data_IF_967047671749
#
_entry.id   IF_967047671749
#
_cell.length_a   1.000
_cell.length_b   1.000
_cell.length_c   1.000
_cell.angle_alpha   90.00
_cell.angle_beta   90.00
_cell.angle_gamma   90.00
#
_symmetry.space_group_name_H-M   'P 1'
#
loop_
_entity.id
_entity.type
_entity.pdbx_description
1 polymer ?
#
# COMPACT_ATOMS: atom_id res chain seq x y z
N UNK A 1 -14.28 -5.65 -25.30
CA UNK A 1 -12.91 -5.24 -24.62
C UNK A 1 -13.06 -3.44 -24.71
N UNK A 2 -13.22 -2.83 -23.60
CA UNK A 2 -13.58 -1.63 -23.46
C UNK A 2 -12.23 -0.54 -23.76
N UNK A 3 -11.60 0.18 -24.40
CA UNK A 3 -10.74 0.82 -24.46
C UNK A 3 -10.05 1.43 -23.64
N UNK A 4 -10.93 2.24 -22.48
CA UNK A 4 -10.33 2.47 -21.43
C UNK A 4 -9.48 1.79 -20.00
N UNK A 5 -9.85 0.70 -20.16
CA UNK A 5 -9.23 -0.69 -19.24
C UNK A 5 -7.97 -0.79 -19.83
N UNK A 6 -7.56 -0.96 -20.90
CA UNK A 6 -6.37 -0.67 -20.88
C UNK A 6 -5.17 0.29 -21.44
N UNK A 7 -6.29 1.71 -21.31
CA UNK A 7 -5.30 2.77 -21.11
C UNK A 7 -5.08 2.79 -19.58
N UNK A 8 -5.70 2.77 -19.10
CA UNK A 8 -5.02 2.50 -17.24
C UNK A 8 -4.56 1.34 -16.54
N UNK A 9 -4.64 0.48 -17.50
CA UNK A 9 -3.74 -0.80 -17.19
C UNK A 9 -1.82 -0.28 -17.60
N UNK A 10 -1.97 0.49 -19.13
CA UNK A 10 -0.67 0.72 -19.63
C UNK A 10 0.13 1.92 -18.64
N UNK A 11 -0.99 2.59 -18.00
CA UNK A 11 -0.66 4.33 -17.09
C UNK A 11 -0.20 3.19 -15.55
N UNK A 12 -0.54 2.19 -14.98
CA UNK A 12 -0.31 1.72 -13.89
C UNK A 12 1.16 1.40 -14.14
N UNK A 13 1.25 0.45 -14.82
CA UNK A 13 2.86 0.03 -15.21
C UNK A 13 3.45 0.99 -15.91
N UNK A 14 3.09 1.88 -15.98
CA UNK A 14 4.47 3.24 -16.27
C UNK A 14 5.00 3.61 -14.74
N UNK A 15 3.48 4.33 -14.13
CA UNK A 15 3.67 4.62 -12.35
C UNK A 15 5.19 3.51 -11.87
N UNK A 16 4.32 2.56 -12.11
CA UNK A 16 4.77 1.41 -10.66
C UNK A 16 6.45 1.15 -11.98
N UNK A 17 6.99 1.28 -12.65
CA UNK A 17 7.99 1.26 -13.29
C UNK A 17 8.57 2.62 -12.71
N UNK A 18 7.94 3.51 -12.86
CA UNK A 18 8.88 4.74 -12.07
C UNK A 18 8.93 5.04 -11.11
N UNK A 19 7.98 4.36 -10.13
CA UNK A 19 8.13 4.35 -8.84
C UNK A 19 9.57 3.29 -8.46
N UNK A 20 9.89 2.09 -8.77
CA UNK A 20 10.75 0.88 -8.77
C UNK A 20 12.46 1.70 -9.11
N UNK A 21 12.34 2.52 -10.24
CA UNK A 21 13.65 3.31 -10.58
C UNK A 21 13.84 4.90 -9.81
N UNK A 22 12.59 4.98 -9.44
CA UNK A 22 13.12 6.63 -8.36
C UNK A 22 13.83 6.02 -7.40
N UNK A 23 15.24 7.17 -7.00
CA UNK A 23 16.42 6.82 -6.25
C UNK A 23 15.21 7.76 -4.49
N UNK A 24 14.38 8.30 -4.87
CA UNK A 24 13.96 9.34 -3.95
C UNK A 24 12.58 8.68 -3.65
N UNK A 25 12.42 8.36 -2.02
CA UNK A 25 11.26 7.49 -1.53
C UNK A 25 10.11 8.50 -1.86
N UNK A 26 9.97 9.89 -1.63
CA UNK A 26 9.00 10.85 -1.73
C UNK A 26 8.64 10.44 -3.59
N UNK A 27 9.86 10.41 -4.16
CA UNK A 27 8.97 10.01 -5.78
C UNK A 27 8.57 9.15 -6.19
N UNK A 28 9.08 7.97 -5.66
CA UNK A 28 8.33 6.85 -5.42
C UNK A 28 7.22 6.59 -4.96
N UNK A 29 6.87 7.23 -3.26
CA UNK A 29 5.42 7.30 -2.85
C UNK A 29 4.06 8.25 -3.89
N UNK A 30 4.77 9.14 -4.92
CA UNK A 30 3.96 9.82 -5.47
C UNK A 30 3.33 9.02 -6.43
N UNK A 31 4.32 8.09 -6.96
CA UNK A 31 3.86 6.90 -8.48
C UNK A 31 3.10 5.95 -7.51
N UNK A 32 3.40 5.63 -6.40
CA UNK A 32 2.16 4.61 -6.07
C UNK A 32 1.10 5.17 -5.72
N UNK A 33 1.39 6.23 -5.21
CA UNK A 33 -0.73 7.19 -4.88
C UNK A 33 -1.70 7.32 -6.39
N UNK A 34 -0.63 7.46 -7.35
CA UNK A 34 -1.29 7.36 -9.07
C UNK A 34 -1.56 6.44 -9.23
N UNK A 35 -1.16 5.06 -8.48
CA UNK A 35 -1.38 3.60 -9.00
C UNK A 35 -2.37 3.34 -8.34
N UNK A 36 -2.41 3.75 -7.00
CA UNK A 36 -4.20 3.53 -6.40
C UNK A 36 -4.96 4.47 -6.45
N UNK A 37 -4.55 5.67 -7.18
CA UNK A 37 -6.17 6.35 -7.68
C UNK A 37 -6.18 5.87 -8.56
N UNK A 38 -5.83 4.92 -9.59
CA UNK A 38 -6.47 4.46 -10.87
C UNK A 38 -7.09 3.09 -10.38
N UNK A 39 -6.32 2.31 -9.74
CA UNK A 39 -6.73 1.22 -9.17
C UNK A 39 -6.37 0.98 -7.83
N UNK A 40 -7.27 1.18 -6.95
CA UNK A 40 -7.59 1.20 -5.48
C UNK A 40 -7.61 -0.55 -5.35
N UNK A 41 -6.92 -0.60 -4.22
CA UNK A 41 -6.37 -2.22 -3.72
C UNK A 41 -5.30 -2.83 -4.65
N UNK A 42 -4.61 -1.89 -5.51
CA UNK A 42 -3.20 -3.10 -6.09
C UNK A 42 -2.34 -3.06 -5.07
N UNK A 43 -1.56 -4.86 -4.68
CA UNK A 43 -0.89 -4.95 -3.70
C UNK A 43 0.36 -4.64 -3.68
N UNK A 44 0.67 -4.54 -5.20
CA UNK A 44 2.23 -3.65 -4.94
C UNK A 44 2.54 -2.43 -4.78
N UNK A 45 1.39 -1.41 -4.84
CA UNK A 45 1.24 -0.16 -4.75
C UNK A 45 1.18 0.31 -2.89
N UNK A 46 0.03 -0.80 -3.06
CA UNK A 46 -0.44 -0.55 -1.49
C UNK A 46 1.21 -0.92 -0.45
N UNK A 47 1.52 -2.06 -0.28
CA UNK A 47 2.85 -2.66 0.40
C UNK A 47 4.07 -1.43 0.00
N UNK A 48 3.83 -1.11 -0.82
CA UNK A 48 5.59 0.01 -1.11
C UNK A 48 5.23 1.06 -0.48
N UNK A 49 3.81 1.85 -0.52
CA UNK A 49 3.02 2.92 0.20
C UNK A 49 3.22 2.65 1.88
N UNK A 50 2.46 1.49 2.05
CA UNK A 50 2.51 1.44 3.79
C UNK A 50 4.03 0.66 4.00
N UNK A 51 4.72 0.35 3.41
CA UNK A 51 6.52 0.25 4.21
C UNK A 51 6.63 1.44 4.92
N UNK A 52 6.14 2.53 3.33
CA UNK A 52 7.26 3.82 3.95
C UNK A 52 6.15 4.67 4.63
N UNK A 53 4.91 4.80 4.86
CA UNK A 53 4.59 5.34 6.06
C UNK A 53 4.70 4.60 7.16
N UNK A 54 4.77 3.50 7.73
CA UNK A 54 5.44 2.97 8.87
C UNK A 54 6.71 3.26 9.33
N UNK A 55 7.88 3.37 8.22
CA UNK A 55 9.44 4.03 8.13
C UNK A 55 8.94 5.60 8.85
N UNK A 56 7.65 6.19 8.35
CA UNK A 56 7.52 7.57 8.89
C UNK A 56 6.82 7.57 10.13
N UNK A 57 6.73 6.89 10.73
CA UNK A 57 6.01 6.60 12.14
C UNK A 57 4.34 6.49 11.96
N UNK A 58 3.36 6.49 10.50
CA UNK A 58 2.39 6.33 10.51
C UNK A 58 1.39 5.43 9.67
N UNK A 59 2.14 4.35 11.25
CA UNK A 59 1.06 3.21 11.14
C UNK A 59 -0.14 2.98 11.09
N UNK A 60 -1.16 4.01 11.21
CA UNK A 60 -2.51 4.40 11.07
C UNK A 60 -3.05 3.99 9.71
N UNK A 61 -2.30 5.23 8.46
CA UNK A 61 -2.34 5.10 7.48
C UNK A 61 -2.18 4.05 6.63
N UNK A 62 -1.07 3.65 7.14
CA UNK A 62 -0.78 1.99 6.01
C UNK A 62 -1.30 1.37 7.07
N UNK A 63 -1.80 0.73 7.83
CA UNK A 63 -3.30 -0.47 8.17
C UNK A 63 -4.29 0.15 7.11
N UNK A 64 -4.45 1.28 7.31
CA UNK A 64 -5.88 1.87 6.27
C UNK A 64 -5.74 1.21 5.12
N UNK A 65 -4.46 1.44 4.36
CA UNK A 65 -4.02 1.19 3.07
C UNK A 65 -4.14 -0.53 2.83
N UNK A 66 -3.45 -0.92 3.45
CA UNK A 66 -3.22 -2.50 3.29
C UNK A 66 -4.72 -3.61 3.79
N UNK A 67 -5.37 -3.04 4.59
CA UNK A 67 -6.90 -3.67 5.08
C UNK A 67 -7.48 -3.09 3.27
N UNK A 68 -7.48 -2.25 2.63
CA UNK A 68 -8.28 -1.63 1.66
C UNK A 68 -7.71 -3.16 0.39
N UNK A 69 -6.05 -2.87 0.77
CA UNK A 69 -5.71 -4.31 -0.30
C UNK A 69 -5.66 -5.47 -0.07
N UNK A 70 -6.21 -5.46 1.39
CA UNK A 70 -6.75 -7.20 1.60
C UNK A 70 -7.93 -7.59 1.25
N UNK A 71 -8.89 -6.81 0.88
CA UNK A 71 -9.96 -6.66 1.07
C UNK A 71 -9.93 -7.04 -0.75
N UNK A 72 -9.27 -7.02 -1.16
CA UNK A 72 -9.02 -7.07 -2.94
C UNK A 72 -8.43 -8.28 -3.29
N UNK A 73 -7.20 -8.45 -2.32
CA UNK A 73 -6.38 -9.60 -2.30
C UNK A 73 -6.40 -10.08 -1.07
N UNK A 74 -7.68 -10.85 -0.37
CA UNK A 74 -7.37 -11.28 1.02
C UNK A 74 -6.28 -12.29 1.43
N UNK A 75 -5.63 -13.27 0.19
CA UNK A 75 -4.62 -14.55 -0.38
C UNK A 75 -3.20 -13.95 0.12
N UNK A 76 -3.25 -12.28 -0.22
CA UNK A 76 -1.79 -11.82 -0.41
C UNK A 76 -0.73 -11.98 0.57
N UNK A 77 0.16 -12.80 0.60
CA UNK A 77 1.03 -13.15 1.82
C UNK A 77 1.98 -11.86 1.94
N UNK A 78 2.16 -10.94 1.17
CA UNK A 78 3.00 -9.76 1.70
C UNK A 78 2.46 -8.34 2.42
N UNK A 79 1.05 -8.76 2.41
CA UNK A 79 0.20 -8.37 2.75
C UNK A 79 -0.10 -8.15 4.25
N UNK A 80 -0.28 -9.38 4.12
CA UNK A 80 -0.83 -10.30 5.60
C UNK A 80 0.44 -10.03 6.76
N UNK A 81 1.67 -9.92 6.26
CA UNK A 81 3.24 -10.11 6.56
C UNK A 81 3.46 -9.08 7.35
N UNK A 82 2.99 -7.62 5.99
CA UNK A 82 3.55 -6.34 6.91
C UNK A 82 2.21 -5.88 7.51
N UNK A 83 0.90 -6.51 7.31
CA UNK A 83 -0.39 -6.11 8.58
C UNK A 83 0.23 -6.36 9.78
N UNK A 84 0.61 -7.56 9.73
CA UNK A 84 1.23 -8.72 11.06
C UNK A 84 2.08 -7.63 11.80
N UNK A 85 3.61 -7.24 11.31
CA UNK A 85 4.51 -6.70 11.41
C UNK A 85 4.49 -4.85 12.26
N UNK A 86 3.05 -4.29 11.17
CA UNK A 86 2.72 -2.77 11.81
C UNK A 86 1.87 -3.21 12.80
N UNK A 87 1.05 -4.30 13.01
CA UNK A 87 0.12 -4.57 14.38
C UNK A 87 0.99 -4.89 15.81
N UNK A 88 1.97 -5.75 15.50
CA UNK A 88 2.76 -6.44 16.57
C UNK A 88 3.93 -5.17 17.35
N UNK A 89 4.04 -3.91 15.88
CA UNK A 89 5.13 -2.97 17.00
C UNK A 89 4.45 -2.76 17.77
N UNK A 90 5.84 -2.00 18.61
CA UNK A 90 5.15 -2.05 20.49
C UNK A 90 4.07 -0.83 20.33
N UNK A 91 4.67 0.00 19.97
CA UNK A 91 3.04 1.28 19.99
C UNK A 91 1.97 0.84 19.64
N UNK A 92 1.22 0.02 19.10
CA UNK A 92 -0.17 -0.60 18.49
C UNK A 92 -1.36 -1.46 19.52
N UNK A 93 0.08 -2.67 20.00
CA UNK A 93 -0.77 -3.27 20.73
C UNK A 93 -1.27 -2.77 22.19
N UNK A 94 -0.89 -1.63 22.40
CA UNK A 94 -1.89 -0.71 23.71
C UNK A 94 -2.69 -0.18 22.87
N UNK A 95 -3.25 0.22 21.96
CA UNK A 95 -4.19 1.04 21.63
C UNK A 95 -5.18 0.26 20.91
N UNK A 96 -5.28 -1.00 20.25
CA UNK A 96 -5.99 -2.13 20.75
C UNK A 96 -6.78 -2.92 21.68
N UNK A 97 -6.04 -2.73 22.43
CA UNK A 97 -6.47 -3.33 23.72
C UNK A 97 -7.70 -2.56 24.23
N UNK A 98 -9.33 -3.22 24.28
CA UNK A 98 -10.24 -2.81 24.40
C UNK A 98 -9.83 -2.29 26.32
N UNK A 99 -11.08 -1.46 26.30
CA UNK A 99 -10.78 -0.99 28.16
C UNK A 99 -11.35 -2.50 28.62
N UNK A 100 -11.17 -3.36 29.71
CA UNK A 100 -11.08 -3.72 30.52
C UNK A 100 -12.81 -3.68 30.91
#
# INVERSE_FOLDING_TARGET
>A
PCPAAARTALEVDAHRRLARDAAHPAVASAHHRRVLALTPGDPEASLALARRLVALGDADEALRLLATALAAHPADEALIELTVEVLAGPKRLRAQRPPD
#
